data_IF_290630081059
#
_entry.id   IF_290630081059
#
_cell.length_a   1.000
_cell.length_b   1.000
_cell.length_c   1.000
_cell.angle_alpha   90.00
_cell.angle_beta   90.00
_cell.angle_gamma   90.00
#
_symmetry.space_group_name_H-M   'P 1'
#
loop_
_entity.id
_entity.type
_entity.pdbx_description
1 polymer ?
#
# COMPACT_ATOMS: atom_id res chain seq x y z
N UNK A 1 38.31 -12.62 43.64
CA UNK A 1 37.07 -11.93 43.49
C UNK A 1 36.02 -12.56 44.48
N UNK A 2 36.22 -13.00 45.40
CA UNK A 2 35.49 -13.55 46.84
C UNK A 2 35.94 -12.87 48.14
N UNK A 3 37.29 -12.57 48.21
CA UNK A 3 37.79 -11.26 49.13
C UNK A 3 37.26 -9.74 48.84
N UNK A 4 37.50 -9.69 47.28
CA UNK A 4 37.19 -8.01 47.09
C UNK A 4 35.46 -8.27 47.04
N UNK A 5 34.59 -9.50 47.05
CA UNK A 5 32.71 -9.23 47.05
C UNK A 5 32.44 -9.28 48.81
N UNK A 6 33.12 -9.69 49.20
CA UNK A 6 33.00 -9.69 51.16
C UNK A 6 33.21 -7.97 51.35
N UNK A 7 34.27 -7.42 50.83
CA UNK A 7 34.84 -6.04 51.15
C UNK A 7 34.01 -4.86 50.65
N UNK A 8 33.75 -5.15 49.49
CA UNK A 8 32.44 -3.93 48.67
C UNK A 8 31.02 -4.59 49.00
N UNK A 9 30.63 -5.63 50.24
CA UNK A 9 29.48 -5.47 51.05
C UNK A 9 27.90 -6.22 49.47
N UNK A 10 28.79 -6.48 48.32
CA UNK A 10 27.06 -6.77 47.44
C UNK A 10 27.06 -8.06 47.18
N UNK A 11 26.02 -8.27 48.09
CA UNK A 11 25.47 -9.70 47.41
C UNK A 11 24.90 -10.49 46.27
N UNK A 12 25.44 -9.08 45.43
CA UNK A 12 25.12 -10.00 43.97
C UNK A 12 26.54 -10.18 43.26
N UNK A 13 27.78 -9.88 44.07
CA UNK A 13 28.92 -10.04 43.52
C UNK A 13 29.36 -11.33 44.06
N UNK A 14 28.44 -11.79 44.92
CA UNK A 14 28.68 -12.95 45.96
C UNK A 14 27.86 -14.24 45.07
N UNK A 15 26.89 -13.76 44.78
CA UNK A 15 26.01 -14.91 43.43
C UNK A 15 26.34 -14.93 42.30
N UNK A 16 27.20 -14.08 41.86
CA UNK A 16 27.90 -14.16 40.20
C UNK A 16 29.08 -15.42 40.92
N UNK A 17 29.98 -14.70 42.10
CA UNK A 17 30.73 -15.29 42.14
C UNK A 17 30.48 -17.02 42.65
N UNK A 18 29.59 -16.93 43.25
CA UNK A 18 28.65 -18.25 43.23
C UNK A 18 28.52 -19.58 42.39
N UNK A 19 27.92 -18.66 41.12
CA UNK A 19 27.61 -19.20 39.38
C UNK A 19 29.25 -19.67 39.48
N UNK A 20 30.13 -18.31 39.06
CA UNK A 20 31.85 -19.04 38.74
C UNK A 20 32.31 -20.16 39.25
N UNK A 21 31.83 -20.37 40.48
CA UNK A 21 32.70 -21.50 41.26
C UNK A 21 31.49 -22.65 40.84
N UNK A 22 30.81 -22.71 40.74
CA UNK A 22 29.85 -24.00 39.92
C UNK A 22 29.95 -24.32 38.88
N UNK A 23 31.18 -23.84 38.18
CA UNK A 23 31.58 -24.26 36.55
C UNK A 23 30.91 -24.01 35.54
N UNK A 24 29.41 -23.56 35.71
CA UNK A 24 28.58 -23.15 34.88
C UNK A 24 28.78 -21.93 34.28
N UNK A 25 29.17 -22.03 32.23
CA UNK A 25 29.68 -20.96 31.77
C UNK A 25 28.32 -20.24 31.60
N UNK A 26 28.15 -18.88 31.89
CA UNK A 26 27.10 -18.40 31.88
C UNK A 26 27.30 -16.24 31.45
N UNK A 27 26.34 -15.86 31.36
CA UNK A 27 26.24 -14.45 31.43
C UNK A 27 25.66 -13.81 32.56
N UNK A 28 25.72 -12.23 32.73
CA UNK A 28 24.90 -11.75 34.17
C UNK A 28 25.01 -10.13 34.02
N UNK A 29 23.81 -9.82 33.93
CA UNK A 29 23.45 -8.55 33.87
C UNK A 29 23.58 -7.54 35.05
N UNK A 30 24.70 -6.87 35.24
CA UNK A 30 24.82 -5.86 36.43
C UNK A 30 24.73 -4.80 36.26
N UNK A 31 24.89 -3.37 37.50
CA UNK A 31 24.77 -2.23 36.98
C UNK A 31 26.44 -1.90 37.87
N UNK A 32 26.89 -1.28 37.19
CA UNK A 32 28.38 -0.70 37.35
C UNK A 32 28.43 -0.52 38.93
N UNK A 33 29.95 -1.50 39.10
CA UNK A 33 30.83 -1.94 40.39
C UNK A 33 31.66 -0.84 40.68
N UNK A 34 31.97 0.80 40.29
CA UNK A 34 32.66 1.16 40.36
C UNK A 34 31.61 2.21 41.22
N UNK A 35 31.14 1.93 42.52
CA UNK A 35 30.30 2.79 43.65
C UNK A 35 31.13 4.46 43.65
N UNK A 36 31.02 5.30 43.29
CA UNK A 36 31.76 6.23 43.46
C UNK A 36 30.57 7.70 42.66
N UNK A 37 30.14 7.59 42.22
CA UNK A 37 29.52 8.46 41.45
C UNK A 37 28.25 8.26 41.38
N UNK A 38 27.35 9.07 41.14
CA UNK A 38 25.70 9.53 41.22
C UNK A 38 25.25 9.71 39.73
N UNK A 39 26.44 9.57 38.48
CA UNK A 39 25.97 9.29 37.35
C UNK A 39 26.13 8.87 36.52
N UNK A 40 24.86 8.32 35.99
CA UNK A 40 24.12 6.97 35.16
C UNK A 40 24.18 5.81 35.35
N UNK A 41 23.39 5.27 36.02
CA UNK A 41 23.01 3.56 36.08
C UNK A 41 23.23 3.14 34.99
N UNK A 42 24.71 2.86 34.39
CA UNK A 42 25.28 2.28 33.51
C UNK A 42 24.87 0.22 33.38
N UNK A 43 23.90 -0.50 32.67
CA UNK A 43 24.19 -1.64 32.89
C UNK A 43 25.46 -2.45 31.80
N UNK A 44 25.88 -3.49 32.78
CA UNK A 44 27.16 -4.54 32.36
C UNK A 44 26.53 -5.44 31.98
N UNK A 45 27.41 -6.13 30.87
CA UNK A 45 27.19 -7.52 30.39
C UNK A 45 28.32 -7.95 31.24
N UNK A 46 28.25 -8.90 31.88
CA UNK A 46 29.52 -10.14 32.36
C UNK A 46 29.20 -11.20 31.65
N UNK A 47 29.95 -11.86 30.97
CA UNK A 47 30.16 -13.35 30.10
C UNK A 47 31.49 -13.72 31.21
N UNK A 48 31.45 -14.93 31.37
CA UNK A 48 32.58 -15.50 32.24
C UNK A 48 32.16 -17.47 31.74
N UNK A 49 33.84 -17.80 31.70
CA UNK A 49 34.10 -19.15 31.07
C UNK A 49 35.04 -19.86 32.26
N UNK A 50 34.72 -20.92 32.36
CA UNK A 50 36.05 -21.49 33.08
C UNK A 50 36.65 -22.62 32.49
N UNK A 51 38.05 -22.03 32.84
CA UNK A 51 39.04 -22.94 31.75
C UNK A 51 40.09 -23.79 32.70
N UNK A 52 40.69 -25.01 32.85
CA UNK A 52 41.65 -25.57 33.56
C UNK A 52 43.09 -25.17 32.75
N UNK A 53 44.20 -24.33 33.89
CA UNK A 53 45.21 -24.42 33.60
C UNK A 53 46.25 -25.17 34.39
N UNK A 54 46.70 -25.87 33.83
CA UNK A 54 47.42 -26.75 34.69
C UNK A 54 46.89 -27.91 36.03
N UNK A 55 46.91 -27.60 37.44
CA UNK A 55 46.30 -27.72 38.19
C UNK A 55 45.39 -26.46 38.70
N UNK A 56 45.60 -25.47 38.43
CA UNK A 56 44.92 -24.47 38.90
C UNK A 56 43.25 -24.35 37.58
N UNK A 57 42.27 -24.04 38.31
CA UNK A 57 41.09 -23.25 37.82
C UNK A 57 41.14 -22.06 37.31
N UNK A 58 41.10 -21.29 36.52
CA UNK A 58 40.80 -20.23 35.85
C UNK A 58 39.76 -19.89 35.74
N UNK A 59 39.48 -18.75 35.89
CA UNK A 59 38.29 -17.68 35.69
C UNK A 59 38.10 -16.57 34.77
N UNK A 60 38.17 -16.76 33.49
CA UNK A 60 37.89 -15.63 32.91
C UNK A 60 36.57 -14.93 32.46
N UNK A 61 36.78 -13.50 32.92
CA UNK A 61 35.42 -12.96 33.14
C UNK A 61 35.99 -11.35 32.14
N UNK A 62 34.66 -11.15 31.01
CA UNK A 62 34.74 -10.40 30.34
C UNK A 62 33.79 -9.13 30.76
N UNK A 63 33.71 -8.10 31.05
CA UNK A 63 32.46 -7.41 31.21
C UNK A 63 32.48 -5.80 30.19
N UNK A 64 31.27 -6.01 29.42
CA UNK A 64 30.92 -4.55 28.40
C UNK A 64 30.14 -4.01 29.07
N UNK A 65 30.37 -2.57 29.10
CA UNK A 65 28.93 -1.62 29.08
C UNK A 65 28.43 -1.85 27.54
N UNK A 66 27.29 -2.72 28.41
CA UNK A 66 25.90 -2.37 27.14
C UNK A 66 25.35 -1.55 26.39
N UNK A 67 25.40 -0.57 27.37
CA UNK A 67 24.59 1.13 27.07
C UNK A 67 25.14 1.85 26.28
N UNK A 68 26.30 2.05 25.93
CA UNK A 68 26.50 2.63 25.06
C UNK A 68 26.46 2.20 23.59
N UNK A 69 26.32 0.86 23.44
CA UNK A 69 26.02 0.02 21.80
C UNK A 69 24.37 -0.06 21.37
N UNK A 70 24.01 -0.11 22.61
CA UNK A 70 22.12 0.14 22.48
C UNK A 70 22.02 1.59 21.83
N UNK A 71 22.30 2.58 22.60
CA UNK A 71 22.25 4.00 21.92
C UNK A 71 22.16 4.42 20.61
N UNK A 72 23.63 3.55 20.40
CA UNK A 72 24.01 3.89 18.99
C UNK A 72 23.21 2.80 17.75
N UNK A 73 22.60 1.77 18.25
CA UNK A 73 21.82 0.74 17.54
C UNK A 73 20.71 1.46 17.58
N UNK A 74 19.84 1.60 18.40
CA UNK A 74 18.90 2.52 18.27
C UNK A 74 18.43 3.50 17.57
N UNK A 75 19.28 4.61 17.73
CA UNK A 75 19.57 5.50 16.40
C UNK A 75 19.73 5.16 15.10
N UNK A 76 20.56 3.82 14.71
CA UNK A 76 20.67 3.88 13.12
C UNK A 76 19.68 3.01 12.56
N UNK A 77 18.94 2.24 13.43
CA UNK A 77 17.74 1.20 13.27
C UNK A 77 16.64 2.13 13.04
N UNK A 78 16.55 3.11 13.79
CA UNK A 78 15.29 4.29 13.89
C UNK A 78 14.81 4.89 12.20
N UNK A 79 16.13 5.50 11.75
CA UNK A 79 17.14 6.24 10.48
C UNK A 79 16.72 4.98 9.51
N UNK A 80 17.18 3.83 9.37
CA UNK A 80 16.70 2.93 8.37
C UNK A 80 15.42 2.55 8.27
N UNK A 81 14.83 2.57 9.52
CA UNK A 81 13.42 1.68 9.30
C UNK A 81 12.56 2.94 8.69
N UNK A 82 12.96 4.04 8.80
CA UNK A 82 11.99 5.42 8.36
C UNK A 82 12.35 5.32 6.82
N UNK A 83 13.84 5.55 6.28
CA UNK A 83 14.14 5.22 4.29
C UNK A 83 13.49 4.31 3.93
N UNK A 84 13.48 2.81 4.76
CA UNK A 84 12.74 1.99 4.25
C UNK A 84 11.04 1.82 4.01
N UNK A 85 10.78 2.58 4.45
CA UNK A 85 9.20 2.51 5.29
C UNK A 85 8.56 3.82 3.94
N UNK A 86 9.57 5.07 3.19
CA UNK A 86 9.63 5.99 2.36
C UNK A 86 9.11 5.44 1.21
N UNK A 87 10.53 4.08 1.13
CA UNK A 87 10.55 3.49 -0.08
C UNK A 87 9.34 2.58 -0.77
N UNK A 88 8.81 2.13 0.32
CA UNK A 88 7.49 1.04 0.19
C UNK A 88 6.62 2.37 -0.28
N UNK A 89 6.24 3.18 0.18
CA UNK A 89 5.37 4.17 0.27
C UNK A 89 5.07 4.70 -1.39
N UNK A 90 6.64 4.83 -1.70
CA UNK A 90 6.87 5.82 -3.18
C UNK A 90 6.42 4.37 -4.05
N UNK A 91 6.81 3.40 -3.84
CA UNK A 91 6.54 2.39 -4.81
C UNK A 91 4.88 1.98 -5.12
N UNK A 92 4.46 1.88 -3.90
CA UNK A 92 2.89 1.47 -3.75
C UNK A 92 2.30 2.89 -4.83
N UNK A 93 3.32 4.24 -4.40
CA UNK A 93 2.57 5.42 -4.81
C UNK A 93 2.31 5.30 -6.30
N UNK A 94 3.67 5.14 -6.72
CA UNK A 94 4.09 4.75 -8.07
C UNK A 94 2.94 3.74 -8.82
N UNK A 95 3.04 2.37 -8.31
CA UNK A 95 1.97 1.47 -8.58
C UNK A 95 0.26 2.02 -8.80
N UNK A 96 -0.06 2.67 -7.79
CA UNK A 96 -1.67 3.07 -8.04
C UNK A 96 -1.98 4.55 -8.92
N UNK A 97 -0.56 5.11 -8.71
CA UNK A 97 -0.51 6.09 -10.33
C UNK A 97 -0.95 5.37 -11.59
N UNK A 98 0.40 4.52 -11.81
CA UNK A 98 0.27 3.54 -12.99
C UNK A 98 -1.12 2.74 -13.34
N UNK A 99 -1.64 2.31 -12.23
CA UNK A 99 -2.87 1.94 -12.56
C UNK A 99 -3.86 2.69 -12.48
N UNK A 100 -3.75 4.23 -12.11
CA UNK A 100 -4.99 4.80 -12.74
C UNK A 100 -4.81 5.76 -13.86
N UNK A 101 -3.40 5.50 -14.85
CA UNK A 101 -3.30 6.03 -16.10
C UNK A 101 -3.53 5.00 -17.10
N UNK A 102 -3.72 3.64 -16.84
CA UNK A 102 -4.34 2.51 -17.53
C UNK A 102 -5.99 2.65 -17.27
N UNK A 103 -6.86 3.34 -16.60
CA UNK A 103 -8.08 3.12 -16.34
C UNK A 103 -8.70 4.44 -16.97
N UNK A 104 -7.81 5.29 -17.20
CA UNK A 104 -8.14 6.09 -17.83
C UNK A 104 -8.05 6.20 -19.78
N UNK A 105 -7.21 5.53 -20.25
CA UNK A 105 -7.09 4.86 -21.52
C UNK A 105 -8.07 4.39 -22.14
N UNK A 106 -8.79 3.22 -21.04
CA UNK A 106 -9.36 2.52 -22.03
C UNK A 106 -11.24 3.29 -21.69
N UNK A 107 -11.20 4.28 -21.02
CA UNK A 107 -12.43 4.79 -21.10
C UNK A 107 -12.74 5.69 -22.30
N UNK A 108 -11.58 6.35 -22.77
CA UNK A 108 -11.40 7.05 -23.99
C UNK A 108 -11.92 6.70 -25.25
N UNK A 109 -11.07 5.59 -25.28
CA UNK A 109 -11.25 4.87 -26.81
C UNK A 109 -12.32 4.04 -26.35
N UNK A 110 -12.80 3.74 -25.25
CA UNK A 110 -14.52 3.21 -25.54
C UNK A 110 -15.47 4.25 -25.94
N UNK A 111 -15.73 5.32 -25.67
CA UNK A 111 -16.33 6.42 -25.91
C UNK A 111 -16.27 6.40 -27.55
N UNK A 112 -14.91 6.55 -27.59
CA UNK A 112 -15.16 6.59 -29.41
C UNK A 112 -15.33 5.98 -30.16
N UNK A 113 -15.64 4.52 -29.84
CA UNK A 113 -15.54 3.38 -30.73
C UNK A 113 -16.90 3.42 -30.37
N UNK A 114 -17.76 3.10 -28.83
CA UNK A 114 -19.23 3.54 -28.29
C UNK A 114 -20.27 4.05 -29.72
N UNK A 115 -19.52 5.66 -29.57
CA UNK A 115 -20.01 6.48 -30.38
C UNK A 115 -19.71 6.57 -31.98
N UNK A 116 -19.14 5.80 -32.33
CA UNK A 116 -19.47 5.55 -34.14
C UNK A 116 -20.12 4.65 -34.38
N UNK A 117 -20.30 2.97 -33.65
CA UNK A 117 -21.30 1.97 -33.81
C UNK A 117 -22.40 2.53 -33.24
N UNK A 118 -22.63 3.31 -32.58
CA UNK A 118 -24.43 3.78 -32.21
C UNK A 118 -24.42 4.59 -34.01
N UNK A 119 -23.68 5.50 -34.18
CA UNK A 119 -23.67 6.50 -35.33
C UNK A 119 -24.04 5.61 -36.84
N UNK A 120 -23.45 4.45 -36.82
CA UNK A 120 -23.45 3.89 -38.01
C UNK A 120 -24.00 2.84 -37.89
N UNK A 121 -24.82 2.33 -37.05
CA UNK A 121 -25.54 1.81 -36.85
C UNK A 121 -27.08 2.38 -37.06
N UNK A 122 -27.24 3.79 -36.61
CA UNK A 122 -28.33 4.66 -36.88
C UNK A 122 -28.92 5.06 -38.50
N UNK A 123 -26.87 5.35 -39.04
CA UNK A 123 -26.86 5.78 -40.40
C UNK A 123 -27.61 4.34 -40.82
N UNK A 124 -27.34 3.07 -40.63
CA UNK A 124 -27.69 2.29 -41.48
C UNK A 124 -29.45 1.62 -41.13
N UNK A 125 -29.92 1.98 -39.84
CA UNK A 125 -31.51 1.99 -40.10
C UNK A 125 -31.93 2.82 -40.55
N UNK A 126 -31.51 4.19 -40.68
CA UNK A 126 -32.10 5.36 -41.16
C UNK A 126 -32.46 5.04 -43.11
N UNK A 127 -31.24 4.44 -43.20
CA UNK A 127 -30.88 4.05 -44.71
C UNK A 127 -32.06 3.43 -45.14
N UNK A 128 -31.88 1.89 -44.35
CA UNK A 128 -32.65 0.81 -44.58
C UNK A 128 -34.30 1.11 -44.30
N UNK A 129 -34.68 2.40 -43.55
CA UNK A 129 -36.17 2.93 -43.64
C UNK A 129 -36.15 3.84 -44.74
N UNK A 130 -35.55 4.42 -45.05
CA UNK A 130 -35.65 5.34 -46.04
C UNK A 130 -35.77 4.43 -47.54
N UNK A 131 -35.04 3.33 -47.77
CA UNK A 131 -35.25 2.77 -48.82
C UNK A 131 -36.39 1.15 -48.75
N UNK A 132 -37.69 1.55 -48.06
CA UNK A 132 -38.75 0.75 -48.17
C UNK A 132 -39.23 1.66 -49.01
N UNK A 133 -40.23 1.08 -49.84
CA UNK A 133 -41.13 1.53 -51.29
C UNK A 133 -41.98 1.77 -50.79
N UNK A 134 -42.64 1.58 -49.61
CA UNK A 134 -43.58 1.56 -48.63
C UNK A 134 -43.97 3.21 -48.08
N UNK A 135 -44.99 3.97 -47.99
CA UNK A 135 -44.84 4.75 -46.98
C UNK A 135 -45.15 4.83 -45.40
N UNK A 136 -44.01 4.90 -44.59
CA UNK A 136 -43.90 4.21 -43.36
C UNK A 136 -43.63 5.57 -42.49
N UNK A 137 -44.45 5.75 -41.30
CA UNK A 137 -44.51 6.60 -40.13
C UNK A 137 -44.57 6.17 -38.93
N UNK A 138 -43.47 6.49 -38.09
CA UNK A 138 -44.02 6.47 -36.68
C UNK A 138 -44.27 7.70 -35.96
N UNK A 139 -45.55 7.32 -35.58
CA UNK A 139 -46.50 8.19 -34.36
C UNK A 139 -46.04 8.31 -32.85
N UNK A 140 -45.92 9.11 -31.93
CA UNK A 140 -46.54 9.25 -30.79
C UNK A 140 -47.72 8.83 -30.10
N UNK A 141 -48.01 8.88 -29.03
CA UNK A 141 -49.32 8.12 -28.60
C UNK A 141 -50.35 10.26 -28.40
N UNK A 142 -49.24 11.03 -28.62
CA UNK A 142 -50.17 12.77 -28.86
C UNK A 142 -51.03 12.37 -30.87
N UNK A 143 -50.51 11.40 -31.56
CA UNK A 143 -50.60 11.32 -32.68
C UNK A 143 -49.27 12.13 -33.91
N UNK A 144 -48.29 12.73 -32.95
CA UNK A 144 -47.94 13.45 -33.91
C UNK A 144 -46.81 12.56 -34.40
N UNK A 145 -45.99 13.20 -35.60
CA UNK A 145 -45.14 12.39 -36.47
C UNK A 145 -43.86 12.50 -35.82
N UNK A 146 -42.84 11.59 -35.24
CA UNK A 146 -42.16 11.21 -34.91
C UNK A 146 -40.98 10.76 -35.67
N UNK A 147 -41.09 10.04 -36.71
CA UNK A 147 -40.25 9.45 -37.86
C UNK A 147 -41.18 9.10 -39.28
N UNK A 148 -40.62 9.38 -40.41
CA UNK A 148 -41.14 9.19 -41.77
C UNK A 148 -40.11 8.86 -42.46
N UNK A 149 -40.37 7.63 -43.20
CA UNK A 149 -39.13 7.31 -44.62
C UNK A 149 -39.59 8.44 -45.98
N UNK A 150 -38.45 8.62 -46.79
CA UNK A 150 -38.57 8.85 -47.65
C UNK A 150 -39.59 8.84 -48.53
N UNK A 151 -40.36 7.90 -49.06
CA UNK A 151 -41.43 7.47 -49.79
C UNK A 151 -42.76 8.43 -48.71
N UNK A 152 -43.20 8.05 -48.09
CA UNK A 152 -43.76 8.90 -47.15
C UNK A 152 -43.87 10.56 -47.51
N UNK A 153 -42.51 11.25 -47.53
CA UNK A 153 -42.47 12.75 -48.50
C UNK A 153 -42.79 12.66 -49.74
N UNK A 154 -42.45 11.97 -50.50
CA UNK A 154 -42.90 11.68 -52.03
C UNK A 154 -44.56 11.84 -51.93
N UNK A 155 -44.99 11.04 -51.42
CA UNK A 155 -46.69 10.60 -50.75
C UNK A 155 -47.14 11.88 -50.75
N UNK A 156 -46.70 12.91 -49.73
CA UNK A 156 -47.47 14.25 -49.53
C UNK A 156 -46.70 15.70 -50.27
N UNK A 157 -45.81 15.11 -51.00
CA UNK A 157 -45.05 16.33 -51.92
C UNK A 157 -44.06 17.31 -51.22
N UNK A 158 -43.72 16.62 -49.85
CA UNK A 158 -43.07 17.78 -48.70
C UNK A 158 -42.07 17.06 -48.37
N UNK A 159 -40.74 17.78 -47.84
CA UNK A 159 -39.91 17.11 -47.24
C UNK A 159 -39.91 16.16 -46.24
N UNK A 160 -39.70 15.60 -45.60
CA UNK A 160 -39.82 14.56 -44.31
C UNK A 160 -39.56 15.68 -43.24
N UNK A 161 -38.66 16.19 -43.36
CA UNK A 161 -38.17 16.93 -42.04
C UNK A 161 -39.65 18.30 -42.12
N UNK A 162 -39.84 18.55 -42.91
CA UNK A 162 -41.39 19.75 -42.87
C UNK A 162 -42.33 18.92 -41.79
N UNK A 163 -42.35 17.79 -42.16
CA UNK A 163 -43.94 16.72 -41.78
C UNK A 163 -43.54 16.55 -39.85
N UNK A 164 -42.38 16.28 -39.42
CA UNK A 164 -41.79 16.36 -37.99
C UNK A 164 -42.75 17.29 -37.56
N UNK A 165 -42.96 16.37 -35.97
CA UNK A 165 -43.66 16.72 -34.86
C UNK A 165 -44.68 17.75 -34.97
N UNK A 166 -45.38 17.69 -36.43
CA UNK A 166 -46.75 17.66 -36.47
C UNK A 166 -47.87 16.96 -36.46
N UNK A 167 -48.78 17.17 -36.24
CA UNK A 167 -50.08 16.08 -35.40
C UNK A 167 -50.53 15.75 -36.94
N UNK A 168 -50.33 14.12 -37.17
CA UNK A 168 -51.10 13.39 -37.75
C UNK A 168 -52.76 13.75 -37.85
N UNK A 169 -53.17 14.61 -38.33
CA UNK A 169 -54.51 15.29 -38.42
C UNK A 169 -54.91 14.75 -40.39
N UNK A 170 -55.68 13.65 -40.15
CA UNK A 170 -55.99 13.08 -41.82
C UNK A 170 -56.53 14.36 -42.52
N UNK A 171 -55.27 14.71 -43.28
CA UNK A 171 -55.15 15.27 -44.10
C UNK A 171 -55.86 15.05 -45.87
N UNK A 172 -56.73 15.78 -46.27
CA UNK A 172 -57.47 15.71 -46.08
C UNK A 172 -58.42 14.46 -47.09
#
# INVERSE_FOLDING_TARGET
>A
MSTLARELRDERLEKLAGRMKKEVNGFDWHLDLRSGEKEKRMRYLTAFSNFPVGHEKWTFALTAPSTEFVGLIGRLFRKGLLLTAFGFVALVLAALLILDRERRRIRAEDRIHWSEQVLESNRRLQALFDGITDAIGILDKDFRIRMLNRSMGRLFGRDVSDLLDQKWEMSP
#
